data_IF_720734920660
#
_entry.id   IF_720734920660
#
_cell.length_a   1.000
_cell.length_b   1.000
_cell.length_c   1.000
_cell.angle_alpha   90.00
_cell.angle_beta   90.00
_cell.angle_gamma   90.00
#
_symmetry.space_group_name_H-M   'P 1'
#
loop_
_entity.id
_entity.type
_entity.pdbx_description
1 polymer ?
#
# COMPACT_ATOMS: atom_id res chain seq x y z
N UNK A 1 -4.82 -6.87 -7.69
CA UNK A 1 -3.40 -6.59 -7.24
C UNK A 1 -2.46 -6.62 -8.59
N UNK A 2 -1.11 -6.28 -8.68
CA UNK A 2 -0.08 -6.32 -9.81
C UNK A 2 0.94 -6.62 -9.32
N UNK A 3 1.21 -7.68 -9.87
CA UNK A 3 3.00 -8.13 -8.98
C UNK A 3 3.63 -7.51 -10.17
N UNK A 4 4.06 -5.94 -9.72
CA UNK A 4 5.57 -5.32 -10.61
C UNK A 4 6.54 -5.41 -10.08
N UNK A 5 7.29 -5.87 -10.23
CA UNK A 5 9.14 -6.12 -9.90
C UNK A 5 9.49 -4.92 -10.07
N UNK A 6 9.47 -4.51 -11.29
CA UNK A 6 10.29 -3.14 -11.67
C UNK A 6 9.86 -1.97 -11.04
N UNK A 7 8.33 -1.86 -10.65
CA UNK A 7 8.31 -0.91 -9.88
C UNK A 7 8.47 -1.03 -7.76
N UNK A 8 8.36 -2.33 -7.87
CA UNK A 8 8.77 -2.59 -6.31
C UNK A 8 10.36 -2.29 -5.99
N UNK A 9 11.13 -2.80 -7.12
CA UNK A 9 12.56 -2.34 -7.33
C UNK A 9 12.90 -0.85 -7.16
N UNK A 10 12.42 0.18 -8.19
CA UNK A 10 12.42 1.85 -8.20
C UNK A 10 11.83 1.40 -6.18
N UNK A 11 11.05 1.19 -5.61
CA UNK A 11 10.61 1.68 -4.31
C UNK A 11 12.18 1.80 -2.87
N UNK A 12 12.73 0.61 -3.35
CA UNK A 12 14.22 0.06 -2.80
C UNK A 12 15.14 1.64 -3.04
N UNK A 13 14.71 2.23 -3.87
CA UNK A 13 15.98 3.21 -4.45
C UNK A 13 16.27 4.59 -3.21
N UNK A 14 17.30 4.72 -3.50
CA UNK A 14 17.44 6.39 -2.18
C UNK A 14 16.71 7.24 -2.43
N UNK A 15 15.66 7.33 -3.76
CA UNK A 15 15.40 8.60 -4.29
C UNK A 15 13.46 8.50 -3.49
N UNK A 16 13.20 7.05 -3.32
CA UNK A 16 11.79 6.68 -2.89
C UNK A 16 11.75 6.33 -1.77
N UNK A 17 11.53 5.25 -1.21
CA UNK A 17 11.05 4.21 0.53
C UNK A 17 12.29 4.01 1.31
N UNK A 18 13.57 3.83 0.47
CA UNK A 18 14.71 3.32 0.60
C UNK A 18 14.53 1.86 1.70
N UNK A 19 13.74 0.97 1.16
CA UNK A 19 13.37 -0.12 2.36
C UNK A 19 13.90 -1.13 1.60
N UNK A 20 14.38 -2.30 1.67
CA UNK A 20 14.17 -3.82 0.61
C UNK A 20 12.41 -4.24 0.83
N UNK A 21 12.28 -4.75 -0.09
CA UNK A 21 10.76 -4.93 -0.55
C UNK A 21 11.54 -6.83 -1.24
N UNK A 22 11.72 -7.90 -0.39
CA UNK A 22 12.43 -9.06 -1.54
C UNK A 22 10.88 -9.79 -1.39
N UNK A 23 11.17 -9.95 -3.07
CA UNK A 23 9.85 -11.48 -3.26
C UNK A 23 9.30 -12.32 -2.26
N UNK A 24 10.16 -12.62 -1.81
CA UNK A 24 10.05 -13.63 -0.30
C UNK A 24 9.56 -13.25 0.43
N UNK A 25 9.10 -11.96 0.75
CA UNK A 25 8.73 -11.37 1.49
C UNK A 25 7.17 -11.03 0.95
N UNK A 26 7.41 -10.44 0.59
CA UNK A 26 6.09 -9.41 -0.12
C UNK A 26 5.96 -9.68 -1.50
N UNK A 27 4.76 -10.36 -2.11
CA UNK A 27 4.44 -11.09 -2.93
C UNK A 27 3.39 -10.04 -3.46
N UNK A 28 2.73 -8.82 -3.03
CA UNK A 28 2.01 -7.86 -4.42
C UNK A 28 1.97 -6.75 -3.90
N UNK A 29 1.87 -5.58 -4.70
CA UNK A 29 0.90 -4.19 -3.89
C UNK A 29 -0.53 -4.10 -4.37
N UNK A 30 -0.78 -3.51 -2.94
CA UNK A 30 -2.07 -3.19 -3.28
C UNK A 30 -2.43 -1.56 -3.77
N UNK A 31 -2.09 -1.32 -5.36
CA UNK A 31 -2.00 -0.06 -5.61
C UNK A 31 -3.20 0.96 -5.98
N UNK A 32 -4.24 0.19 -6.12
CA UNK A 32 -5.70 1.15 -6.28
C UNK A 32 -6.57 0.27 -5.68
N UNK A 33 -6.85 0.86 -4.45
CA UNK A 33 -8.10 1.06 -3.95
C UNK A 33 -8.81 2.15 -3.87
N UNK A 34 -10.14 2.29 -4.89
CA UNK A 34 -10.93 3.30 -4.81
C UNK A 34 -12.55 2.99 -5.10
N UNK A 35 -12.87 3.26 -3.83
CA UNK A 35 -14.49 3.62 -4.04
C UNK A 35 -14.96 5.23 -4.04
N UNK A 36 -15.92 4.89 -5.21
CA UNK A 36 -16.39 6.52 -5.43
C UNK A 36 -17.25 7.18 -4.23
N UNK A 37 -16.92 8.54 -4.79
CA UNK A 37 -16.81 9.70 -3.50
C UNK A 37 -18.68 9.60 -3.20
N UNK A 38 -19.65 9.23 -3.48
CA UNK A 38 -21.07 8.90 -3.14
C UNK A 38 -21.33 7.70 -2.54
N UNK A 39 -20.09 6.85 -2.40
CA UNK A 39 -20.53 5.87 -1.63
C UNK A 39 -19.50 5.57 -0.14
N UNK A 40 -19.01 6.47 -0.46
CA UNK A 40 -17.60 6.88 1.02
C UNK A 40 -18.81 6.25 2.77
N UNK A 41 -17.95 5.50 3.68
CA UNK A 41 -18.47 5.09 4.60
C UNK A 41 -19.89 4.05 4.19
N UNK A 42 -20.18 3.20 3.64
CA UNK A 42 -20.36 2.54 3.12
C UNK A 42 -19.77 1.10 3.50
N UNK A 43 -18.34 1.39 4.39
CA UNK A 43 -18.05 0.34 4.69
C UNK A 43 -16.84 -0.67 3.56
N UNK A 44 -17.04 -0.12 1.93
CA UNK A 44 -16.78 -0.73 0.96
C UNK A 44 -15.38 -0.87 1.09
N UNK A 45 -14.32 0.06 1.77
CA UNK A 45 -12.75 -0.13 1.56
C UNK A 45 -12.62 -1.52 2.57
N UNK A 46 -13.28 -1.66 3.67
CA UNK A 46 -13.12 -2.75 4.37
C UNK A 46 -13.02 -3.96 3.97
N UNK A 47 -14.59 -4.20 2.84
CA UNK A 47 -14.56 -5.31 2.01
C UNK A 47 -13.53 -5.63 1.00
N UNK A 48 -12.95 -4.49 0.29
CA UNK A 48 -11.84 -4.49 -0.47
C UNK A 48 -10.87 -4.85 0.03
N UNK A 49 -10.14 -4.39 0.71
CA UNK A 49 -9.13 -4.91 1.51
C UNK A 49 -9.11 -6.72 2.32
N UNK A 50 -10.22 -6.65 2.68
CA UNK A 50 -10.40 -8.01 2.85
C UNK A 50 -10.57 -9.18 1.94
N UNK A 51 -10.99 -8.99 0.88
CA UNK A 51 -10.85 -9.24 -0.06
C UNK A 51 -9.33 -9.67 -1.05
N UNK A 52 -8.43 -8.46 -0.61
CA UNK A 52 -7.43 -8.31 -1.30
C UNK A 52 -6.42 -9.87 -0.46
N UNK A 53 -6.76 -9.26 1.34
CA UNK A 53 -6.25 -10.17 2.32
C UNK A 53 -6.73 -11.88 2.09
N UNK A 54 -7.59 -12.12 1.96
CA UNK A 54 -7.75 -13.57 1.37
C UNK A 54 -7.23 -13.94 0.73
N UNK A 55 -7.41 -13.42 -0.42
CA UNK A 55 -6.40 -13.96 -2.06
C UNK A 55 -4.70 -14.23 -1.91
N UNK A 56 -4.59 -13.47 -0.65
CA UNK A 56 -3.27 -13.59 -0.90
C UNK A 56 -2.69 -14.46 0.16
N UNK A 57 -3.75 -15.31 0.56
CA UNK A 57 -3.65 -16.59 1.84
C UNK A 57 -2.46 -16.89 2.83
N UNK A 58 -2.31 -15.10 3.65
CA UNK A 58 -1.24 -15.42 4.23
C UNK A 58 0.17 -14.13 3.98
N UNK A 59 0.20 -14.23 2.59
CA UNK A 59 1.75 -14.01 1.88
C UNK A 59 1.41 -12.26 2.26
N UNK A 60 2.81 -11.64 2.42
CA UNK A 60 2.99 -10.49 2.53
C UNK A 60 2.51 -9.44 1.84
N UNK A 61 2.34 -8.24 2.09
CA UNK A 61 2.26 -6.90 1.01
C UNK A 61 2.61 -5.78 1.34
N UNK A 62 2.91 -5.11 0.05
CA UNK A 62 2.95 -4.04 0.58
C UNK A 62 1.62 -3.06 -0.28
N UNK A 63 1.82 -1.36 -0.10
CA UNK A 63 1.29 -0.39 -0.80
C UNK A 63 1.88 1.49 -0.60
N UNK A 64 1.73 2.00 -1.81
CA UNK A 64 1.96 2.92 -1.62
C UNK A 64 0.98 4.28 -1.39
N UNK A 65 0.89 5.09 -0.53
CA UNK A 65 -0.37 5.77 -0.04
C UNK A 65 -0.22 7.61 0.40
N UNK A 66 -0.45 8.34 -0.14
CA UNK A 66 -0.11 9.69 -0.53
C UNK A 66 -0.30 10.35 1.55
N UNK A 67 0.17 11.40 1.32
CA UNK A 67 -0.25 11.67 2.70
C UNK A 67 -1.17 12.34 3.46
N UNK A 68 -1.79 13.03 2.13
CA UNK A 68 -3.09 14.14 2.35
C UNK A 68 -3.98 12.52 2.46
N UNK A 69 -3.59 11.29 2.10
CA UNK A 69 -4.93 10.46 1.99
C UNK A 69 -5.46 9.62 3.64
N UNK A 70 -5.71 10.50 4.18
CA UNK A 70 -6.08 10.60 6.04
C UNK A 70 -6.96 8.91 5.69
N UNK A 71 -8.04 8.90 4.93
CA UNK A 71 -8.94 7.43 5.22
C UNK A 71 -8.00 6.26 4.45
N UNK A 72 -7.27 6.55 3.46
CA UNK A 72 -6.91 5.21 3.07
C UNK A 72 -5.57 4.78 4.29
N UNK A 73 -4.92 5.85 4.67
CA UNK A 73 -3.83 5.65 5.53
C UNK A 73 -4.38 4.83 7.14
N UNK A 74 -5.44 5.57 7.40
CA UNK A 74 -6.36 4.77 8.27
C UNK A 74 -6.41 2.82 8.35
N UNK A 75 -7.25 3.26 6.98
CA UNK A 75 -7.51 2.04 6.54
C UNK A 75 -6.60 0.76 6.38
N UNK A 76 -5.54 1.15 5.93
CA UNK A 76 -4.38 0.25 5.95
C UNK A 76 -3.89 -0.45 7.54
N UNK A 77 -3.45 0.64 8.38
CA UNK A 77 -3.41 0.81 9.67
C UNK A 77 -4.25 -0.34 10.41
N UNK A 78 -5.30 -0.28 10.35
CA UNK A 78 -6.70 -1.10 11.11
C UNK A 78 -6.06 -2.40 10.15
N UNK A 79 -5.69 -2.73 9.35
CA UNK A 79 -5.57 -4.29 8.76
C UNK A 79 -4.05 -4.33 9.09
N UNK A 80 -3.56 -3.86 9.44
CA UNK A 80 -2.20 -4.26 10.34
C UNK A 80 -0.89 -3.73 9.01
N UNK A 81 -1.27 -2.50 8.03
CA UNK A 81 0.14 -2.36 7.49
C UNK A 81 0.93 -1.05 8.73
N UNK A 82 1.91 -1.37 8.46
CA UNK A 82 2.91 -0.74 9.21
C UNK A 82 3.51 0.50 8.01
N UNK A 83 3.29 2.11 8.53
CA UNK A 83 4.60 2.66 7.36
C UNK A 83 5.55 2.54 7.71
N UNK A 84 6.71 2.49 6.31
CA UNK A 84 8.22 1.87 6.82
C UNK A 84 9.04 2.91 5.82
N UNK A 85 10.13 2.77 5.84
CA UNK A 85 11.26 4.07 5.07
C UNK A 85 10.98 5.29 5.39
N UNK A 86 11.71 6.08 4.50
CA UNK A 86 11.34 7.63 4.06
C UNK A 86 10.03 7.80 3.38
N UNK A 87 9.40 9.18 3.07
CA UNK A 87 8.39 9.63 2.71
C UNK A 87 8.86 9.90 0.86
N UNK A 88 8.45 10.03 -0.01
CA UNK A 88 9.12 10.66 -1.01
C UNK A 88 7.98 11.49 -1.83
N UNK A 89 8.34 12.72 -2.65
CA UNK A 89 7.66 13.36 -3.32
C UNK A 89 6.52 12.60 -3.93
N UNK A 90 5.05 12.95 -4.28
CA UNK A 90 4.59 12.14 -5.50
C UNK A 90 4.66 13.29 -7.00
N UNK A 91 5.07 12.32 -8.07
CA UNK A 91 4.72 12.89 -9.37
C UNK A 91 3.73 13.60 -10.07
N UNK A 92 2.48 13.25 -8.96
CA UNK A 92 1.33 13.63 -9.73
C UNK A 92 0.73 14.84 -9.11
N UNK A 93 1.00 14.88 -7.89
CA UNK A 93 0.79 15.72 -6.80
C UNK A 93 1.30 16.50 -5.79
N UNK A 94 1.37 17.59 -5.63
CA UNK A 94 1.46 18.24 -4.05
C UNK A 94 1.70 17.75 -2.82
N UNK A 95 2.08 16.51 -2.91
CA UNK A 95 2.16 15.67 -1.92
C UNK A 95 2.98 14.64 -1.57
N UNK A 96 3.47 14.19 -0.25
CA UNK A 96 4.44 13.19 -0.09
C UNK A 96 3.65 12.27 -0.14
N UNK A 97 3.95 10.73 -0.80
CA UNK A 97 3.97 9.10 -0.51
C UNK A 97 4.77 8.81 0.17
N UNK A 98 4.22 7.60 1.06
CA UNK A 98 4.77 6.51 1.77
C UNK A 98 4.29 5.47 1.76
N UNK A 99 5.30 4.27 1.93
CA UNK A 99 5.53 3.09 1.84
C UNK A 99 4.72 2.25 2.91
N UNK A 100 3.63 1.41 2.77
CA UNK A 100 3.12 0.97 4.01
C UNK A 100 3.35 -0.61 3.53
N UNK A 101 3.62 -1.84 4.61
CA UNK A 101 3.80 -2.82 4.50
C UNK A 101 2.96 -3.71 5.23
N UNK A 102 2.63 -4.91 5.01
CA UNK A 102 2.13 -6.23 5.82
C UNK A 102 2.66 -7.09 5.50
N UNK A 103 3.54 -7.77 6.91
CA UNK A 103 4.48 -9.32 6.64
C UNK A 103 3.15 -10.20 6.18
N UNK A 104 4.02 -11.29 5.82
CA UNK A 104 3.27 -12.85 6.09
C UNK A 104 3.15 -12.58 6.90
N UNK A 105 2.02 -13.57 7.41
CA UNK A 105 1.81 -14.76 8.98
C UNK A 105 1.45 -16.20 7.94
#
# INVERSE_FOLDING_TARGET
MKNNRQYQRRLEGNDKAAVSLPDADFFAEIGYLHVDKKQRGARLGDFLILGALATVRGKGLFATIQSKNIPSRRLFERYGFTQVGKPWASEQMDDQVHLYVRPGR
#
